data_IF_626549588815
#
_entry.id   IF_626549588815
#
_cell.length_a   1.000
_cell.length_b   1.000
_cell.length_c   1.000
_cell.angle_alpha   90.00
_cell.angle_beta   90.00
_cell.angle_gamma   90.00
#
_symmetry.space_group_name_H-M   'P 1'
#
loop_
_entity.id
_entity.type
_entity.pdbx_description
1 polymer ?
#
# COMPACT_ATOMS: atom_id res chain seq x y z
N UNK A 1 6.70 -24.66 -6.16
CA UNK A 1 5.91 -23.49 -5.11
C UNK A 1 5.75 -21.86 -6.70
N UNK A 2 4.56 -22.23 -7.45
CA UNK A 2 4.09 -21.10 -8.27
C UNK A 2 3.55 -20.36 -7.32
N UNK A 3 4.20 -18.89 -7.29
CA UNK A 3 3.68 -18.19 -6.40
C UNK A 3 2.84 -17.38 -7.54
N UNK A 4 1.84 -17.67 -7.60
CA UNK A 4 0.68 -17.21 -8.38
C UNK A 4 0.49 -15.99 -8.35
N UNK A 5 1.31 -14.90 -8.28
CA UNK A 5 0.30 -13.55 -8.40
C UNK A 5 -1.05 -13.65 -8.63
N UNK A 6 -1.80 -13.22 -7.46
CA UNK A 6 -3.26 -13.11 -7.29
C UNK A 6 -3.92 -12.24 -9.04
N UNK A 7 -4.61 -13.33 -9.68
CA UNK A 7 -5.23 -13.09 -11.05
C UNK A 7 -5.99 -12.24 -10.89
N UNK A 8 -6.09 -11.56 -9.31
CA UNK A 8 -7.30 -10.50 -9.03
C UNK A 8 -6.74 -10.04 -7.75
N UNK A 9 -5.59 -9.09 -7.94
CA UNK A 9 -5.02 -7.84 -6.65
C UNK A 9 -6.83 -7.37 -6.34
N UNK A 10 -7.21 -7.46 -5.59
CA UNK A 10 -9.03 -7.00 -5.32
C UNK A 10 -8.54 -5.79 -4.35
N UNK A 11 -8.00 -4.59 -5.94
CA UNK A 11 -7.66 -3.03 -5.70
C UNK A 11 -9.14 -2.23 -5.01
N UNK A 12 -8.95 -2.06 -3.44
CA UNK A 12 -9.54 -1.05 -3.18
C UNK A 12 -9.76 -0.11 -3.58
N UNK A 13 -10.51 1.19 -2.86
CA UNK A 13 -10.44 2.59 -2.87
C UNK A 13 -9.95 2.80 -1.47
N UNK A 14 -8.62 3.83 -1.63
CA UNK A 14 -7.96 4.06 -0.74
C UNK A 14 -8.53 4.34 0.88
N UNK A 15 -10.04 4.74 0.70
CA UNK A 15 -10.35 5.03 1.99
C UNK A 15 -10.57 3.44 2.67
N UNK A 16 -10.96 2.70 1.80
CA UNK A 16 -11.62 1.63 1.84
C UNK A 16 -9.98 1.20 2.97
N UNK A 17 -8.96 1.09 2.14
CA UNK A 17 -7.88 0.10 2.72
C UNK A 17 -7.79 1.24 4.39
N UNK A 18 -7.45 2.58 4.07
CA UNK A 18 -7.08 2.90 5.58
C UNK A 18 -8.04 2.52 6.69
N UNK A 19 -9.34 2.72 5.94
CA UNK A 19 -10.66 2.18 7.24
C UNK A 19 -9.97 0.46 7.51
N UNK A 20 -9.35 -0.32 6.84
CA UNK A 20 -8.68 -1.99 6.79
C UNK A 20 -7.63 -1.49 7.54
N UNK A 21 -6.70 -0.79 7.47
CA UNK A 21 -5.32 -0.74 8.24
C UNK A 21 -5.66 -0.03 9.43
N UNK A 22 -6.51 0.97 10.04
CA UNK A 22 -7.33 1.15 11.09
C UNK A 22 -7.42 0.00 11.90
N UNK A 23 -8.31 -0.37 11.12
CA UNK A 23 -9.13 -1.52 12.24
C UNK A 23 -8.32 -2.86 12.42
N UNK A 24 -7.74 -3.33 11.65
CA UNK A 24 -6.58 -4.39 11.52
C UNK A 24 -5.19 -4.12 11.95
N UNK A 25 -4.58 -3.08 11.69
CA UNK A 25 -3.25 -3.02 12.07
C UNK A 25 -2.97 -2.01 12.76
N UNK A 26 -4.08 -1.15 13.25
CA UNK A 26 -3.71 0.22 14.19
C UNK A 26 -3.06 1.20 13.31
N UNK A 27 -2.74 1.48 12.09
CA UNK A 27 -2.44 2.37 11.21
C UNK A 27 -3.32 3.56 11.08
N UNK A 28 -2.87 4.32 12.08
CA UNK A 28 -4.11 5.87 12.06
C UNK A 28 -4.07 6.35 9.98
N UNK A 29 -5.10 6.39 9.36
CA UNK A 29 -5.74 7.21 8.32
C UNK A 29 -4.40 8.28 8.09
N UNK A 30 -3.93 9.28 9.10
CA UNK A 30 -3.04 9.81 8.90
C UNK A 30 -1.63 9.54 8.56
N UNK A 31 -1.30 8.51 8.87
CA UNK A 31 -0.05 7.96 9.16
C UNK A 31 0.02 7.31 7.42
N UNK A 32 -0.96 6.85 7.47
CA UNK A 32 -1.52 5.95 5.97
C UNK A 32 -1.11 6.81 4.91
N UNK A 33 -1.72 8.09 5.30
CA UNK A 33 -1.84 9.33 3.72
C UNK A 33 -0.22 9.69 4.16
N UNK A 34 0.43 9.88 4.81
CA UNK A 34 1.85 10.62 5.27
C UNK A 34 2.96 9.72 4.42
N UNK A 35 2.63 8.40 4.74
CA UNK A 35 3.43 7.13 4.01
C UNK A 35 2.88 7.02 2.40
N UNK A 36 1.77 7.24 1.88
CA UNK A 36 1.70 7.39 0.68
C UNK A 36 2.11 8.73 -0.27
N UNK A 37 2.23 9.72 0.51
CA UNK A 37 2.95 10.80 0.09
C UNK A 37 4.76 10.93 -0.21
N UNK A 38 4.86 10.28 0.89
CA UNK A 38 6.51 9.64 0.74
C UNK A 38 6.95 8.49 -0.24
N UNK A 39 5.77 7.71 -0.46
CA UNK A 39 6.04 6.03 -1.38
C UNK A 39 6.01 7.08 -2.69
N UNK A 40 5.06 8.05 -2.99
CA UNK A 40 4.53 8.79 -4.35
C UNK A 40 6.29 9.59 -4.63
N UNK A 41 6.77 10.09 -3.62
CA UNK A 41 8.24 11.43 -3.62
C UNK A 41 9.06 10.74 -4.13
N UNK A 42 9.47 9.48 -3.10
CA UNK A 42 10.44 8.74 -3.77
C UNK A 42 10.55 7.68 -4.83
N UNK A 43 9.46 7.46 -5.51
CA UNK A 43 8.95 7.06 -6.81
C UNK A 43 8.95 7.90 -7.96
N UNK A 44 8.81 9.23 -7.30
CA UNK A 44 8.84 9.77 -8.23
C UNK A 44 7.56 10.15 -9.09
N UNK A 45 6.70 9.84 -8.56
CA UNK A 45 5.04 9.23 -9.32
C UNK A 45 4.38 10.85 -8.56
N UNK A 46 3.43 11.28 -9.63
CA UNK A 46 2.90 12.70 -9.65
C UNK A 46 1.82 12.36 -8.03
N UNK A 47 1.21 13.43 -7.44
CA UNK A 47 -0.16 13.39 -6.43
C UNK A 47 -1.18 12.46 -7.46
N UNK A 48 -1.64 12.91 -8.45
CA UNK A 48 -2.67 12.64 -9.06
C UNK A 48 -2.73 10.97 -9.73
N UNK A 49 -1.36 10.09 -9.49
CA UNK A 49 -0.93 9.01 -10.08
C UNK A 49 -2.07 7.58 -10.13
N UNK A 50 -2.34 7.14 -11.06
CA UNK A 50 -3.34 5.91 -10.70
C UNK A 50 -2.37 4.87 -10.00
N UNK A 51 -2.85 4.71 -8.71
CA UNK A 51 -2.11 3.51 -8.06
C UNK A 51 -3.28 2.51 -7.48
N UNK A 52 -3.16 1.62 -6.98
CA UNK A 52 -3.66 0.05 -6.60
C UNK A 52 -3.57 -0.04 -5.43
N UNK A 53 -4.33 -0.08 -5.00
CA UNK A 53 -4.25 -0.46 -2.70
C UNK A 53 -4.77 -1.73 -2.88
N UNK A 54 -4.10 -2.16 -2.38
CA UNK A 54 -4.85 -3.82 -1.45
C UNK A 54 -5.20 -4.06 -0.22
N UNK A 55 -5.92 -4.19 0.05
CA UNK A 55 -5.95 -4.59 1.64
C UNK A 55 -5.36 -4.80 2.73
N UNK A 56 -4.24 -5.01 2.02
CA UNK A 56 -2.85 -5.60 3.35
C UNK A 56 -2.36 -4.26 3.36
N UNK A 57 -2.27 -3.17 2.15
CA UNK A 57 -1.37 -1.94 2.93
C UNK A 57 -0.40 -2.06 1.63
N UNK A 58 -0.67 -2.97 0.82
CA UNK A 58 0.45 -2.89 -0.35
C UNK A 58 0.01 -1.83 -1.52
N UNK A 59 0.90 -1.40 -2.30
CA UNK A 59 0.68 0.18 -2.98
C UNK A 59 1.23 -0.86 -4.31
N UNK A 60 0.16 -0.85 -5.53
CA UNK A 60 0.94 -1.01 -6.93
C UNK A 60 0.73 0.26 -7.98
N UNK A 61 1.26 -0.17 -9.20
CA UNK A 61 1.11 1.20 -10.31
C UNK A 61 0.06 0.51 -10.89
N UNK A 62 -0.71 1.34 -11.39
CA UNK A 62 -2.03 0.89 -12.13
C UNK A 62 -2.05 0.62 -13.67
N UNK A 63 -0.74 1.23 -14.17
CA UNK A 63 -0.11 0.46 -15.33
C UNK A 63 0.15 -0.32 -15.99
N UNK A 64 1.46 -0.87 -15.04
CA UNK A 64 2.24 -2.25 -15.23
C UNK A 64 2.08 -2.85 -13.90
N UNK A 65 1.56 -2.37 -12.76
CA UNK A 65 1.09 -3.46 -11.87
C UNK A 65 2.61 -3.75 -10.89
N UNK A 66 3.52 -3.11 -11.16
CA UNK A 66 4.52 -3.19 -10.73
C UNK A 66 4.28 -2.67 -8.90
N UNK A 67 5.29 -3.39 -7.83
CA UNK A 67 4.90 -3.02 -6.44
C UNK A 67 5.64 -1.42 -5.70
N UNK A 68 5.37 -1.05 -5.41
CA UNK A 68 5.69 0.56 -4.98
C UNK A 68 6.32 0.95 -3.86
N UNK A 69 4.93 0.08 -2.72
CA UNK A 69 5.16 -0.17 -1.64
C UNK A 69 3.93 -0.46 -0.65
N UNK A 70 4.55 0.01 0.71
CA UNK A 70 3.48 -0.56 1.44
C UNK A 70 3.32 0.23 2.34
N UNK A 71 2.17 0.64 2.99
CA UNK A 71 1.03 1.37 4.20
C UNK A 71 1.55 1.12 5.03
N UNK A 72 1.77 -0.32 5.38
CA UNK A 72 1.77 -1.27 6.68
C UNK A 72 3.36 -1.35 7.02
N UNK A 73 4.18 -1.82 5.37
CA UNK A 73 5.75 -2.50 6.04
C UNK A 73 6.26 -1.10 6.56
N UNK A 74 6.20 0.47 6.61
CA UNK A 74 6.77 1.41 7.24
C UNK A 74 6.52 1.02 8.63
N UNK A 75 5.60 0.05 9.37
CA UNK A 75 5.43 0.27 10.58
C UNK A 75 5.67 -0.99 11.61
N UNK A 76 7.05 -1.12 11.90
CA UNK A 76 8.05 -2.04 12.41
C UNK A 76 8.05 -3.27 12.54
N UNK A 77 8.90 -3.82 11.47
CA UNK A 77 9.54 -5.11 11.79
C UNK A 77 10.49 -5.18 11.88
N UNK A 78 11.38 -4.41 12.65
CA UNK A 78 12.32 -4.93 14.07
C UNK A 78 11.39 -6.42 14.43
N UNK A 79 12.14 -7.58 14.08
CA UNK A 79 11.86 -8.49 13.91
C UNK A 79 12.56 -9.70 13.21
N UNK A 80 13.67 -9.72 13.20
CA UNK A 80 14.73 -10.68 13.08
C UNK A 80 15.19 -10.50 14.10
N UNK A 81 14.99 -11.98 15.09
CA UNK A 81 15.66 -12.67 16.55
C UNK A 81 16.58 -13.67 16.05
#
# INVERSE_FOLDING_TARGET
>A
MEETLPLHVATHPIEYVYRHLEKYHGVATHIASNRLHRIKEDNGLPANFNLLFHKTGNIYRAGDRTYVGSLTSGGKTEGEG
#
